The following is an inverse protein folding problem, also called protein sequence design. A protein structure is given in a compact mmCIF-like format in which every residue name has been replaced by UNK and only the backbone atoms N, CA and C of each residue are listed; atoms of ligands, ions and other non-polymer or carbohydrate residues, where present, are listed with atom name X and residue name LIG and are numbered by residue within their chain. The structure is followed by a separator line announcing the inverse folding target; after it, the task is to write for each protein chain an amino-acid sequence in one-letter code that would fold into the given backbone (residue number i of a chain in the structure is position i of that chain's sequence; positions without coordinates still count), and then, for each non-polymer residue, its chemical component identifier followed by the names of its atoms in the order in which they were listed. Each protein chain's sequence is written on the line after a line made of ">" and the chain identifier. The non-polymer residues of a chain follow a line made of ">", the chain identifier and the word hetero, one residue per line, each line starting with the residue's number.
data_IF_921993002437
#
_entry.id   IF_921993002437
#
_cell.length_a   1.000
_cell.length_b   1.000
_cell.length_c   1.000
_cell.angle_alpha   90.00
_cell.angle_beta   90.00
_cell.angle_gamma   90.00
#
_symmetry.space_group_name_H-M   'P 1'
#
loop_
_entity.id
_entity.type
_entity.pdbx_description
1 polymer ?
#
# COMPACT_ATOMS: atom_id res chain seq x y z
N UNK A 1 -12.45 6.59 5.37
CA UNK A 1 -11.26 5.34 5.82
C UNK A 1 -9.84 5.97 4.90
N UNK A 2 -8.89 6.07 5.29
CA UNK A 2 -7.66 6.35 4.97
C UNK A 2 -6.71 4.62 3.81
N UNK A 3 -6.19 4.92 2.95
CA UNK A 3 -5.40 3.68 2.31
C UNK A 3 -4.13 3.78 2.54
N UNK A 4 -3.08 3.09 3.45
CA UNK A 4 -1.36 2.96 2.81
C UNK A 4 -1.41 2.42 2.31
N UNK A 5 0.02 2.51 1.08
CA UNK A 5 0.03 1.28 0.16
C UNK A 5 1.35 0.95 0.47
N UNK A 6 2.32 0.22 0.67
CA UNK A 6 3.52 -0.26 0.23
C UNK A 6 2.99 -1.25 -1.32
N UNK A 7 4.56 -0.76 -2.27
CA UNK A 7 4.45 -2.04 -3.36
C UNK A 7 5.43 -2.69 -3.58
N UNK A 8 6.61 -3.11 -2.74
CA UNK A 8 7.53 -4.27 -2.45
C UNK A 8 7.03 -5.18 -1.79
N UNK A 9 6.23 -6.18 -2.63
CA UNK A 9 5.70 -7.54 -1.45
C UNK A 9 4.08 -7.53 -1.34
N UNK A 10 3.62 -6.16 -2.33
CA UNK A 10 1.93 -5.83 -2.23
C UNK A 10 1.42 -5.69 -3.39
N UNK A 11 1.75 -4.71 -4.34
CA UNK A 11 1.77 -4.85 -5.58
C UNK A 11 2.62 -5.14 -6.20
N UNK A 12 3.89 -5.37 -6.13
CA UNK A 12 4.50 -6.24 -6.64
C UNK A 12 5.32 -7.76 -6.45
N UNK A 13 4.90 -8.55 -6.94
CA UNK A 13 5.50 -9.71 -6.19
C UNK A 13 7.07 -9.90 -6.36
N UNK A 14 7.85 -9.66 -7.60
CA UNK A 14 9.05 -8.84 -8.02
C UNK A 14 9.44 -7.67 -8.74
N UNK A 15 10.28 -7.25 -8.89
CA UNK A 15 10.70 -6.35 -9.71
C UNK A 15 10.11 -6.64 -11.48
N UNK A 16 9.65 -8.05 -12.16
CA UNK A 16 9.45 -8.08 -13.56
C UNK A 16 7.84 -8.00 -13.07
N UNK A 17 6.82 -8.49 -12.28
CA UNK A 17 5.73 -9.07 -11.83
C UNK A 17 4.97 -8.22 -11.08
N UNK A 18 3.45 -7.77 -11.33
CA UNK A 18 2.61 -7.55 -10.22
C UNK A 18 2.06 -8.79 -9.61
N UNK A 19 1.94 -8.19 -8.36
CA UNK A 19 1.28 -9.64 -7.76
C UNK A 19 -0.10 -9.98 -8.31
N UNK A 20 -0.62 -11.05 -8.54
CA UNK A 20 -2.14 -11.57 -8.66
C UNK A 20 -3.11 -10.65 -8.36
N UNK A 21 -3.87 -9.84 -9.27
CA UNK A 21 -4.98 -9.15 -9.01
C UNK A 21 -4.81 -7.95 -8.26
N UNK A 22 -3.74 -7.19 -9.00
CA UNK A 22 -2.84 -5.96 -8.36
C UNK A 22 -3.89 -4.88 -9.16
N UNK A 23 -3.91 -4.84 -10.27
CA UNK A 23 -4.50 -3.66 -11.29
C UNK A 23 -5.87 -3.43 -10.87
N UNK A 24 -6.75 -4.17 -10.68
CA UNK A 24 -7.84 -4.45 -10.05
C UNK A 24 -8.42 -3.85 -8.22
N UNK A 25 -7.26 -4.25 -7.71
CA UNK A 25 -7.16 -4.29 -6.57
C UNK A 25 -6.44 -2.34 -6.31
N UNK A 26 -5.55 -2.30 -7.09
CA UNK A 26 -4.99 -0.60 -7.03
C UNK A 26 -6.61 0.09 -7.49
N UNK A 27 -7.64 -0.34 -8.37
CA UNK A 27 -8.76 0.17 -8.99
C UNK A 27 -10.00 0.18 -7.98
N UNK A 28 -9.97 -0.71 -7.05
CA UNK A 28 -11.17 -0.62 -5.89
C UNK A 28 -10.39 0.12 -4.99
N UNK A 29 -9.42 0.47 -4.60
CA UNK A 29 -8.61 1.15 -3.30
C UNK A 29 -8.48 2.43 -3.97
N UNK A 30 -8.03 3.09 -5.29
CA UNK A 30 -8.31 4.49 -5.42
C UNK A 30 -9.94 4.85 -6.11
N UNK A 31 -10.78 3.74 -6.39
CA UNK A 31 -12.18 4.15 -6.51
C UNK A 31 -13.15 4.71 -5.56
N UNK A 32 -12.56 3.90 -4.35
CA UNK A 32 -13.39 3.86 -3.10
C UNK A 32 -12.89 4.66 -1.80
N UNK A 33 -11.48 5.15 -1.62
CA UNK A 33 -10.88 5.23 -0.60
C UNK A 33 -9.44 6.90 -1.01
N UNK A 34 -9.60 7.30 -0.04
CA UNK A 34 -7.96 8.25 -0.07
C UNK A 34 -6.82 7.18 0.55
N UNK A 35 -6.42 7.35 -1.01
CA UNK A 35 -4.89 6.29 -1.11
C UNK A 35 -3.58 6.88 -1.22
N UNK A 36 -2.80 6.61 -0.36
CA UNK A 36 -1.54 6.83 0.06
C UNK A 36 -0.54 6.27 -0.19
N UNK A 37 0.37 6.66 -0.92
CA UNK A 37 1.74 5.06 -1.05
C UNK A 37 2.42 5.37 0.57
N UNK A 38 2.90 4.56 0.73
CA UNK A 38 4.13 4.48 2.00
C UNK A 38 4.67 3.62 1.93
N UNK A 39 5.62 3.81 0.81
CA UNK A 39 6.89 2.94 0.50
C UNK A 39 8.40 3.58 0.46
N UNK A 40 9.14 3.00 0.36
CA UNK A 40 10.48 3.40 -0.18
C UNK A 40 10.52 4.14 -1.18
N UNK A 41 9.78 3.43 -2.62
CA UNK A 41 9.83 4.31 -3.63
C UNK A 41 9.23 5.87 -3.44
N UNK A 42 8.68 6.43 -1.98
CA UNK A 42 7.66 7.57 -2.05
C UNK A 42 7.89 7.77 -0.51
N UNK A 43 9.41 8.35 -0.45
CA UNK A 43 9.89 8.45 0.83
C UNK A 43 9.81 10.42 1.03
N UNK A 44 10.14 11.22 0.19
CA UNK A 44 10.37 12.23 0.15
C UNK A 44 9.25 13.37 -0.82
N UNK A 45 8.20 13.03 -0.41
CA UNK A 45 6.82 13.72 -1.15
C UNK A 45 6.31 13.51 -2.81
N UNK A 46 7.43 12.63 -3.67
CA UNK A 46 7.47 12.64 -4.80
C UNK A 46 6.78 11.23 -5.08
N UNK A 47 6.11 11.40 -6.13
CA UNK A 47 5.47 10.21 -6.38
C UNK A 47 6.20 9.32 -7.53
N UNK A 48 6.51 10.08 -8.08
CA UNK A 48 6.73 10.22 -9.64
C UNK A 48 7.49 8.47 -9.83
N UNK A 49 8.91 8.30 -9.31
CA UNK A 49 9.04 6.59 -8.62
C UNK A 49 8.34 5.87 -8.72
N UNK A 50 7.34 5.54 -7.59
CA UNK A 50 5.94 4.79 -7.22
C UNK A 50 5.47 4.93 -8.58
N UNK A 51 4.64 5.78 -8.91
CA UNK A 51 4.32 5.32 -10.40
C UNK A 51 4.88 5.06 -11.64
N UNK A 52 6.61 4.96 -11.88
CA UNK A 52 6.99 4.85 -12.54
C UNK A 52 7.62 3.12 -12.36
N UNK A 53 7.75 2.82 -11.35
CA UNK A 53 7.75 1.26 -11.23
C UNK A 53 6.97 0.51 -11.19
N UNK A 54 5.79 0.65 -10.76
CA UNK A 54 4.17 -0.27 -10.57
C UNK A 54 3.97 -0.18 -11.99
N UNK A 55 3.83 1.15 -12.67
CA UNK A 55 3.29 1.69 -14.04
C UNK A 55 3.49 0.94 -15.07
N UNK A 56 4.96 0.79 -14.84
CA UNK A 56 5.60 0.20 -16.34
C UNK A 56 5.53 -1.18 -16.54
N UNK A 57 4.65 -2.03 -15.39
CA UNK A 57 4.00 -3.38 -15.76
C UNK A 57 2.60 -3.45 -15.50
N UNK A 58 1.58 -2.08 -15.84
CA UNK A 58 0.48 -2.12 -15.49
C UNK A 58 -0.23 -1.44 -17.16
N UNK A 59 -1.46 -1.77 -17.08
CA UNK A 59 -2.10 -1.16 -18.32
C UNK A 59 -2.32 0.20 -18.46
N UNK A 60 -2.33 1.27 -19.61
CA UNK A 60 -2.61 2.69 -19.30
C UNK A 60 -3.79 3.02 -18.45
N UNK A 61 -4.90 2.31 -18.01
CA UNK A 61 -5.69 2.81 -17.29
C UNK A 61 -5.15 2.61 -15.76
N UNK A 62 -4.82 1.62 -16.06
CA UNK A 62 -4.36 1.56 -14.50
C UNK A 62 -3.57 2.60 -14.13
N UNK A 63 -2.31 3.06 -14.93
CA UNK A 63 -0.96 4.37 -14.74
C UNK A 63 -1.69 5.17 -14.25
N UNK A 64 -3.31 5.13 -14.87
CA UNK A 64 -4.35 6.64 -14.44
C UNK A 64 -4.30 6.79 -13.27
N UNK A 65 -4.65 5.48 -12.43
CA UNK A 65 -5.04 5.24 -11.29
C UNK A 65 -3.77 5.67 -10.09
N UNK A 66 -2.92 4.88 -11.09
CA UNK A 66 -1.51 5.45 -9.77
C UNK A 66 -1.18 6.55 -9.49
N UNK A 67 -1.91 7.78 -10.69
CA UNK A 67 -1.41 8.95 -10.71
C UNK A 67 -1.92 9.63 -9.49
N UNK A 68 -3.43 9.39 -9.13
CA UNK A 68 -3.80 9.64 -7.84
C UNK A 68 -3.92 9.07 -6.76
N UNK A 69 -3.32 8.43 -6.69
CA UNK A 69 -2.77 7.87 -5.29
C UNK A 69 -1.62 8.77 -4.86
N UNK A 70 -1.74 8.87 -3.59
CA UNK A 70 -1.34 10.77 -3.06
C UNK A 70 -0.33 10.52 -2.11
N UNK A 71 0.77 11.06 -2.84
CA UNK A 71 2.16 10.67 -2.18
C UNK A 71 2.52 11.05 0.09
N UNK A 72 3.41 10.55 0.28
CA UNK A 72 3.70 10.92 1.48
C UNK A 72 5.36 11.19 1.59
N UNK A 73 5.85 11.37 2.86
CA UNK A 73 6.85 12.04 3.45
C UNK A 73 7.45 11.26 4.56
N UNK A 74 8.57 10.79 4.91
CA UNK A 74 8.85 10.25 5.95
C UNK A 74 10.66 9.81 5.97
N UNK A 75 11.29 9.46 7.01
CA UNK A 75 12.56 9.48 6.91
C UNK A 75 13.32 8.07 7.75
N UNK A 76 12.63 8.38 9.05
CA UNK A 76 12.94 6.78 9.84
C UNK A 76 12.12 5.46 9.56
N UNK A 77 10.64 5.69 10.07
CA UNK A 77 9.75 5.09 10.05
C UNK A 77 8.28 5.62 9.05
N UNK A 78 7.59 4.70 8.77
CA UNK A 78 6.23 4.85 8.16
C UNK A 78 5.34 5.48 8.54
N UNK A 79 5.40 5.19 10.00
CA UNK A 79 4.23 5.82 10.92
C UNK A 79 4.39 6.57 11.14
N UNK A 80 5.62 8.03 10.63
CA UNK A 80 5.77 9.14 10.33
C UNK A 80 4.15 9.80 9.42
N UNK A 81 4.07 9.21 8.56
CA UNK A 81 3.69 9.58 7.41
C UNK A 81 2.18 9.25 8.14
N UNK A 82 1.61 8.59 8.54
CA UNK A 82 0.40 8.21 9.06
C UNK A 82 -0.08 9.13 9.93
N UNK A 83 -1.74 9.59 9.00
CA UNK A 83 -2.51 10.22 10.19
C UNK A 83 -3.25 9.71 11.20
N UNK A 84 -2.94 9.57 12.34
CA UNK A 84 -3.61 8.74 12.95
C UNK A 84 -4.69 9.19 13.92
N UNK A 85 -5.18 10.39 13.21
CA UNK A 85 -6.70 11.26 13.49
C UNK A 85 -7.58 10.15 12.70
N UNK A 86 -7.72 9.98 11.52
CA UNK A 86 -8.61 9.27 10.57
C UNK A 86 -8.66 7.52 11.32
N UNK A 87 -9.30 6.89 10.75
CA UNK A 87 -9.27 5.68 10.37
C UNK A 87 -8.48 4.85 9.42
N UNK A 88 -8.11 4.08 9.32
CA UNK A 88 -7.31 3.79 7.69
C UNK A 88 -6.69 1.74 8.12
N UNK A 89 -6.23 1.68 6.75
CA UNK A 89 -5.41 0.56 6.63
C UNK A 89 -4.22 0.41 5.99
N UNK A 90 -3.57 -0.04 6.88
CA UNK A 90 -1.65 0.25 6.30
C UNK A 90 -1.69 -1.63 5.58
N UNK A 91 -1.63 -1.81 3.85
CA UNK A 91 -1.07 -2.97 3.72
C UNK A 91 0.47 -2.86 3.29
N UNK A 92 1.04 -4.06 3.95
CA UNK A 92 2.97 -4.06 4.01
C UNK A 92 2.94 -5.37 4.11
N UNK A 93 4.46 -5.53 3.64
CA UNK A 93 4.48 -6.82 3.71
C UNK A 93 5.65 -7.24 5.19
N UNK A 94 6.17 -5.97 5.57
CA UNK A 94 6.46 -5.55 6.52
C UNK A 94 6.44 -4.84 7.80
N UNK A 95 6.65 -4.60 9.09
CA UNK A 95 6.67 -4.23 9.93
C UNK A 95 7.63 -4.46 11.04
N UNK A 96 8.20 -3.03 11.21
CA UNK A 96 9.28 -2.70 12.13
C UNK A 96 9.24 -2.89 13.64
N UNK A 97 9.95 -3.26 14.45
CA UNK A 97 9.23 -3.07 15.57
C UNK A 97 9.49 -2.23 16.43
N UNK A 98 9.90 -0.97 16.43
CA UNK A 98 9.59 0.38 16.35
C UNK A 98 8.58 0.80 15.86
N UNK A 99 7.82 0.54 14.76
CA UNK A 99 6.37 0.89 13.83
C UNK A 99 5.10 0.10 14.61
N UNK A 100 5.84 -1.46 15.11
CA UNK A 100 4.62 -2.21 15.99
C UNK A 100 4.28 -1.20 16.67
N UNK A 101 5.10 -0.64 18.15
CA UNK A 101 5.12 -0.63 19.11
C UNK A 101 4.35 0.91 18.94
N UNK A 102 4.41 1.99 17.89
CA UNK A 102 3.61 3.04 18.02
C UNK A 102 2.05 2.68 17.71
N UNK A 103 2.26 1.65 16.64
CA UNK A 103 0.51 0.92 16.33
C UNK A 103 -0.47 0.57 17.73
N UNK A 104 0.62 0.16 18.46
CA UNK A 104 0.08 -0.70 19.64
C UNK A 104 -0.10 0.37 20.65
N UNK A 105 0.67 1.45 20.98
CA UNK A 105 0.42 2.31 21.74
C UNK A 105 -0.63 3.17 21.43
N UNK A 106 -0.88 3.24 20.18
CA UNK A 106 -2.02 4.07 19.64
C UNK A 106 -3.51 3.04 19.43
N UNK A 107 -3.51 2.32 19.94
CA UNK A 107 -4.05 0.88 19.87
C UNK A 107 -4.89 0.79 18.56
N UNK A 108 -3.98 0.65 17.49
CA UNK A 108 -4.44 0.68 16.27
C UNK A 108 -3.45 -0.36 15.66
N UNK A 109 -3.09 -1.83 15.86
CA UNK A 109 -2.13 -2.70 15.57
C UNK A 109 -3.18 -3.31 14.50
N UNK A 110 -4.44 -3.75 14.83
CA UNK A 110 -5.44 -4.08 13.91
C UNK A 110 -5.72 -3.49 12.68
N UNK A 111 -5.27 -2.04 12.63
CA UNK A 111 -5.27 -1.72 11.14
C UNK A 111 -3.84 -1.60 10.28
N UNK A 112 -3.35 -2.47 10.54
CA UNK A 112 -2.05 -3.00 9.91
C UNK A 112 -2.45 -4.37 9.10
N UNK A 113 -2.37 -4.59 7.81
CA UNK A 113 -2.98 -5.83 7.15
C UNK A 113 -1.61 -6.48 6.47
N UNK A 114 -1.00 -7.12 7.11
CA UNK A 114 -0.20 -8.13 6.50
C UNK A 114 0.09 -8.51 5.21
N UNK A 115 0.49 -8.59 4.61
CA UNK A 115 0.51 -9.29 2.90
C UNK A 115 1.88 -9.88 2.90
N UNK A 116 1.69 -11.22 2.54
CA UNK A 116 2.78 -12.05 2.33
C UNK A 116 2.21 -12.96 1.19
N UNK A 117 3.20 -12.75 0.07
CA UNK A 117 2.85 -13.19 -1.67
C UNK A 117 3.91 -14.39 -1.38
N UNK A 118 4.50 -14.75 -1.02
CA UNK A 118 5.78 -16.21 -0.89
C UNK A 118 4.68 -17.22 -0.16
N UNK A 119 3.28 -17.10 0.45
CA UNK A 119 2.60 -18.00 1.37
C UNK A 119 1.34 -17.99 0.80
N UNK A 120 1.17 -16.73 0.20
CA UNK A 120 -0.59 -16.78 -0.20
C UNK A 120 -0.51 -15.38 -1.35
N UNK A 121 0.18 -15.63 -2.32
CA UNK A 121 0.37 -14.81 -3.95
C UNK A 121 -0.94 -14.55 -4.53
N UNK A 122 -2.00 -14.87 -4.01
CA UNK A 122 -3.69 -15.01 -4.46
C UNK A 122 -4.39 -13.59 -3.23
N UNK A 123 -3.18 -12.91 -2.15
CA UNK A 123 -4.01 -12.17 -1.03
C UNK A 123 -4.83 -11.35 -1.48
N UNK A 124 -4.28 -10.72 -2.64
CA UNK A 124 -5.45 -9.02 -3.24
C UNK A 124 -6.76 -9.54 -3.92
N UNK A 125 -6.33 -10.67 -4.51
CA UNK A 125 -7.92 -11.66 -5.05
C UNK A 125 -8.68 -12.15 -3.87
N UNK A 126 -8.09 -12.28 -3.00
CA UNK A 126 -9.23 -12.55 -1.54
C UNK A 126 -9.71 -11.30 -0.95
N UNK A 127 -8.69 -10.48 -0.77
CA UNK A 127 -9.38 -8.80 -0.21
C UNK A 127 -10.58 -8.23 -1.12
N UNK A 128 -10.14 -8.60 -2.14
CA UNK A 128 -11.42 -7.75 -3.68
C UNK A 128 -12.54 -8.77 -3.07
N UNK A 129 -12.28 -10.71 -2.94
CA UNK A 129 -13.87 -11.09 -3.26
C UNK A 129 -14.04 -11.26 -1.77
N UNK A 130 -13.42 -11.47 -0.52
CA UNK A 130 -13.82 -11.05 0.58
C UNK A 130 -14.59 -10.13 1.30
N UNK A 131 -14.24 -8.37 0.64
CA UNK A 131 -14.71 -7.03 0.99
C UNK A 131 -13.94 -7.18 2.19
N UNK A 132 -12.98 -7.63 2.67
CA UNK A 132 -12.19 -7.04 3.88
C UNK A 132 -11.97 -6.03 4.45
N UNK A 133 -12.16 -4.55 3.27
CA UNK A 133 -11.90 -3.40 4.01
C UNK A 133 -12.91 -2.43 4.14
#
# INVERSE_FOLDING_TARGET
>A
MNIYLDIDGVLLANEKNLAIGAEDFIKYLVTNYPTYWLTTHCMDGDPRLAVHNVGKLCKPETVELLKKIKPTSWKVAKTEAIDFSQPFIWFDDDLYEEEREVLIVRDVLSSWHYVDLSTNPRELLSILKTDRI
#
